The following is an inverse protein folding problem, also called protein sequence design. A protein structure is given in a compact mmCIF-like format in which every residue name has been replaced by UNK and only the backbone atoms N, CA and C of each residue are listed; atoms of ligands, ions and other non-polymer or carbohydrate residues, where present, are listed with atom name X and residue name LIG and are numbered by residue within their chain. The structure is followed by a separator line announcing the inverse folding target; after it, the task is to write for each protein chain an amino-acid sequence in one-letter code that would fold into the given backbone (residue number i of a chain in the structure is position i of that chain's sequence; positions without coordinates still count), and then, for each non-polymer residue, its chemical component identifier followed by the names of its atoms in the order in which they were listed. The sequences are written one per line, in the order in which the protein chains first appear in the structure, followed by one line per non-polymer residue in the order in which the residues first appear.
data_IF_137977550040
#
_entry.id   IF_137977550040
#
_cell.length_a   1.000
_cell.length_b   1.000
_cell.length_c   1.000
_cell.angle_alpha   90.00
_cell.angle_beta   90.00
_cell.angle_gamma   90.00
#
_symmetry.space_group_name_H-M   'P 1'
#
loop_
_entity.id
_entity.type
_entity.pdbx_description
1 polymer ?
#
# COMPACT_ATOMS: atom_id res chain seq x y z
N UNK A 1 -29.06 8.57 18.80
CA UNK A 1 -28.48 8.30 18.16
C UNK A 1 -28.86 6.85 18.00
N UNK A 2 -29.48 6.36 19.19
CA UNK A 2 -29.53 4.66 19.23
C UNK A 2 -30.96 4.32 18.31
N UNK A 3 -31.52 4.75 17.86
CA UNK A 3 -32.64 4.63 17.28
C UNK A 3 -32.81 4.46 15.80
N UNK A 4 -31.22 5.89 15.32
CA UNK A 4 -31.02 5.61 13.85
C UNK A 4 -30.39 4.27 13.62
N UNK A 5 -28.94 4.10 14.88
CA UNK A 5 -28.47 2.34 14.52
C UNK A 5 -29.52 1.24 14.37
N UNK A 6 -30.75 1.49 15.16
CA UNK A 6 -31.45 -0.14 15.03
C UNK A 6 -32.59 0.47 13.59
N UNK A 7 -32.80 1.62 12.90
CA UNK A 7 -33.07 1.46 11.91
C UNK A 7 -32.13 0.89 10.60
N UNK A 8 -30.77 1.40 10.82
CA UNK A 8 -30.00 1.07 9.93
C UNK A 8 -29.64 -0.37 9.81
N UNK A 9 -29.81 -0.89 10.77
CA UNK A 9 -30.24 -2.85 11.47
C UNK A 9 -30.91 -3.13 10.97
N UNK A 10 -32.35 -2.65 10.69
CA UNK A 10 -33.60 -3.11 10.15
C UNK A 10 -33.65 -3.12 8.81
N UNK A 11 -33.73 -1.89 8.29
CA UNK A 11 -32.70 -1.57 6.83
C UNK A 11 -31.97 -2.58 6.33
N UNK A 12 -31.44 -2.67 6.26
CA UNK A 12 -30.24 -3.56 5.94
C UNK A 12 -30.57 -5.00 5.91
N UNK A 13 -31.27 -5.46 6.99
CA UNK A 13 -31.92 -6.88 6.95
C UNK A 13 -33.04 -6.74 5.88
N UNK A 14 -33.74 -6.15 5.31
CA UNK A 14 -34.55 -6.38 4.58
C UNK A 14 -34.01 -6.21 3.20
N UNK A 15 -33.02 -5.30 3.22
CA UNK A 15 -32.32 -5.60 1.96
C UNK A 15 -31.17 -6.49 1.04
N UNK A 16 -31.17 -7.14 2.46
CA UNK A 16 -30.38 -8.43 2.32
C UNK A 16 -31.48 -9.79 2.39
N UNK A 17 -32.82 -9.12 2.52
CA UNK A 17 -33.85 -10.26 2.41
C UNK A 17 -34.36 -9.70 1.00
N UNK A 18 -34.67 -8.78 0.12
CA UNK A 18 -35.74 -8.21 -0.72
C UNK A 18 -34.85 -8.24 -2.02
N UNK A 19 -33.20 -8.37 -1.90
CA UNK A 19 -32.57 -8.73 -2.89
C UNK A 19 -31.98 -10.01 -2.99
N UNK A 20 -32.16 -10.78 -4.61
CA UNK A 20 -31.67 -11.60 -4.72
C UNK A 20 -30.42 -11.31 -5.79
N UNK A 21 -29.63 -10.79 -5.40
CA UNK A 21 -28.58 -9.92 -6.57
C UNK A 21 -27.70 -10.97 -6.53
N UNK A 22 -27.65 -12.26 -6.93
CA UNK A 22 -26.03 -13.19 -7.39
C UNK A 22 -24.94 -13.37 -6.21
N UNK A 23 -23.98 -13.39 -6.58
CA UNK A 23 -22.67 -13.92 -5.78
C UNK A 23 -22.07 -12.19 -5.14
N UNK A 24 -22.84 -11.35 -4.49
CA UNK A 24 -22.31 -10.66 -3.42
C UNK A 24 -22.17 -11.07 -2.00
N UNK A 25 -21.08 -11.87 -1.87
CA UNK A 25 -20.92 -12.24 -1.02
C UNK A 25 -20.50 -11.14 0.25
N UNK A 26 -20.17 -9.99 -0.12
CA UNK A 26 -20.13 -8.88 0.42
C UNK A 26 -21.41 -8.30 1.78
N UNK A 27 -22.84 -8.96 0.68
CA UNK A 27 -23.92 -9.14 1.57
C UNK A 27 -24.23 -9.09 2.49
N UNK A 28 -23.60 -11.02 2.66
CA UNK A 28 -24.29 -11.77 3.73
C UNK A 28 -22.84 -10.87 5.00
N UNK A 29 -21.67 -10.46 5.00
CA UNK A 29 -21.27 -9.70 6.30
C UNK A 29 -21.91 -8.85 6.75
N UNK A 30 -22.90 -7.93 6.22
CA UNK A 30 -24.00 -7.06 6.74
C UNK A 30 -24.72 -7.77 7.85
N UNK A 31 -24.74 -9.45 7.96
CA UNK A 31 -25.56 -9.81 9.17
C UNK A 31 -24.72 -9.98 10.10
N UNK A 32 -23.24 -9.33 10.09
CA UNK A 32 -22.86 -9.38 11.51
C UNK A 32 -23.27 -7.54 12.64
N UNK A 33 -23.60 -7.02 11.01
CA UNK A 33 -24.18 -5.98 12.01
C UNK A 33 -25.22 -5.66 13.22
N UNK A 34 -26.06 -7.16 13.31
CA UNK A 34 -26.87 -7.20 14.03
C UNK A 34 -26.32 -7.68 15.38
N UNK A 35 -25.15 -8.01 15.77
CA UNK A 35 -24.45 -7.74 17.39
C UNK A 35 -24.08 -6.11 17.39
N UNK A 36 -24.41 -5.13 16.72
CA UNK A 36 -24.42 -3.95 17.35
C UNK A 36 -25.81 -3.74 18.40
N UNK A 37 -26.39 -4.22 18.19
CA UNK A 37 -27.53 -4.18 18.30
C UNK A 37 -27.66 -4.76 19.89
N UNK A 38 -26.84 -5.33 20.11
CA UNK A 38 -26.21 -5.86 22.04
C UNK A 38 -26.12 -4.40 22.70
N UNK A 39 -25.10 -3.94 21.64
CA UNK A 39 -24.55 -2.26 22.28
C UNK A 39 -25.72 -1.50 22.86
N UNK A 40 -26.73 -1.52 21.80
CA UNK A 40 -27.89 -0.90 21.78
C UNK A 40 -28.95 -1.34 23.21
N UNK A 41 -29.00 -2.53 23.77
CA UNK A 41 -29.85 -2.74 24.97
C UNK A 41 -28.93 -2.92 26.15
N UNK A 42 -27.68 -3.49 26.20
CA UNK A 42 -26.95 -3.47 27.68
C UNK A 42 -26.60 -1.38 27.84
N UNK A 43 -27.05 -1.53 29.11
CA UNK A 43 -27.14 0.21 29.73
C UNK A 43 -25.31 0.49 29.53
N UNK A 44 -24.36 -0.30 29.93
CA UNK A 44 -23.21 -0.26 30.47
C UNK A 44 -22.39 0.03 28.75
N UNK A 45 -23.05 -0.75 27.91
CA UNK A 45 -22.21 -0.64 26.94
C UNK A 45 -22.43 0.40 25.86
N UNK A 46 -23.70 0.95 25.92
CA UNK A 46 -23.76 2.72 25.80
C UNK A 46 -22.68 3.78 26.18
N UNK A 47 -22.87 3.63 27.60
CA UNK A 47 -22.08 4.51 28.53
C UNK A 47 -20.47 4.43 27.79
N UNK A 48 -19.98 3.39 27.54
CA UNK A 48 -18.87 3.53 26.47
C UNK A 48 -18.26 3.99 25.34
N UNK A 49 -19.59 3.19 24.49
CA UNK A 49 -19.20 3.85 22.73
C UNK A 49 -19.71 5.04 23.36
N UNK A 50 -20.75 5.91 24.01
CA UNK A 50 -20.63 7.06 24.05
C UNK A 50 -19.86 7.77 24.64
N UNK A 51 -18.74 7.53 25.54
CA UNK A 51 -17.69 7.79 25.77
C UNK A 51 -16.90 8.15 24.78
N UNK A 52 -16.17 6.69 23.80
CA UNK A 52 -15.79 6.78 22.95
C UNK A 52 -15.74 7.63 21.90
N UNK A 53 -17.24 7.68 21.73
CA UNK A 53 -17.55 8.78 20.33
C UNK A 53 -16.80 10.21 21.02
N UNK A 54 -17.19 10.70 22.13
CA UNK A 54 -17.18 12.07 22.39
C UNK A 54 -15.15 12.10 22.38
N UNK A 55 -14.92 10.93 23.17
CA UNK A 55 -13.20 11.22 22.96
C UNK A 55 -12.67 11.40 21.00
N UNK A 56 -13.41 10.95 20.21
CA UNK A 56 -13.15 10.94 18.88
C UNK A 56 -13.38 12.43 18.82
N UNK A 57 -14.41 12.97 19.21
CA UNK A 57 -14.99 14.42 18.68
C UNK A 57 -13.87 15.48 19.01
N UNK A 58 -13.51 15.07 20.47
CA UNK A 58 -11.93 15.99 21.10
C UNK A 58 -11.09 15.77 20.64
N UNK A 59 -10.50 15.09 19.00
CA UNK A 59 -9.48 14.83 18.71
C UNK A 59 -9.22 15.24 17.51
N UNK A 60 -10.60 16.10 17.14
CA UNK A 60 -10.74 16.36 15.51
C UNK A 60 -9.78 16.83 15.42
N UNK A 61 -9.51 18.10 16.21
CA UNK A 61 -8.40 19.34 15.24
C UNK A 61 -6.76 18.66 15.41
N UNK A 62 -6.94 17.50 16.52
CA UNK A 62 -5.62 16.55 16.20
C UNK A 62 -5.91 15.85 15.02
N UNK A 63 -6.86 15.07 14.44
CA UNK A 63 -6.45 14.49 13.08
C UNK A 63 -6.42 15.39 11.85
N UNK A 64 -7.10 16.64 12.00
CA UNK A 64 -6.81 17.57 10.99
C UNK A 64 -5.47 17.46 10.92
N UNK A 65 -4.54 18.42 11.99
CA UNK A 65 -2.98 18.41 11.85
C UNK A 65 -2.79 17.46 11.54
N UNK A 66 -3.09 16.40 11.82
CA UNK A 66 -1.91 15.08 11.45
C UNK A 66 -2.57 14.52 10.02
N UNK A 67 -3.37 15.19 9.77
CA UNK A 67 -3.54 14.79 8.01
C UNK A 67 -3.32 15.63 7.30
N UNK A 68 -2.66 16.80 7.53
CA UNK A 68 -2.26 18.10 7.05
C UNK A 68 -0.36 17.64 6.85
N UNK A 69 0.18 17.60 8.36
CA UNK A 69 1.37 16.99 9.08
C UNK A 69 1.61 16.01 7.61
N UNK A 70 0.86 14.67 7.27
CA UNK A 70 0.86 13.57 6.40
C UNK A 70 0.69 13.82 4.90
N UNK A 71 0.24 14.94 5.14
CA UNK A 71 0.03 15.40 3.00
C UNK A 71 0.91 15.93 2.84
N UNK A 72 1.79 16.99 3.76
CA UNK A 72 3.24 17.23 3.20
C UNK A 72 4.22 16.68 3.33
N UNK A 73 4.87 15.52 3.90
CA UNK A 73 5.59 14.59 4.23
C UNK A 73 5.42 13.22 2.88
N UNK A 74 4.20 13.04 2.63
CA UNK A 74 3.86 12.34 1.56
C UNK A 74 4.10 12.95 0.13
N UNK A 75 3.75 14.27 0.05
CA UNK A 75 4.23 15.24 -1.08
C UNK A 75 5.81 15.39 -1.53
N UNK A 76 6.85 15.62 0.04
CA UNK A 76 7.67 15.60 -0.17
C UNK A 76 8.13 14.61 -0.28
N UNK A 77 8.32 13.37 0.00
CA UNK A 77 8.73 11.23 -0.70
C UNK A 77 8.04 11.45 -1.50
N UNK A 78 7.05 11.92 -2.05
CA UNK A 78 7.06 11.42 -3.37
C UNK A 78 7.40 12.44 -4.78
N UNK A 79 8.29 13.47 -3.98
CA UNK A 79 9.40 14.11 -5.59
C UNK A 79 10.81 14.23 -5.28
N UNK A 80 11.03 13.20 -4.11
CA UNK A 80 12.37 12.36 -3.76
C UNK A 80 12.55 11.27 -4.33
N UNK A 81 11.44 10.12 -4.20
CA UNK A 81 11.44 8.73 -3.84
C UNK A 81 10.54 8.25 -5.36
N UNK A 82 10.07 8.97 -5.88
CA UNK A 82 9.01 8.48 -7.01
C UNK A 82 10.55 8.15 -7.81
N UNK A 83 9.89 6.68 -8.60
CA UNK A 83 10.59 5.63 -9.18
C UNK A 83 11.63 4.98 -8.74
N UNK A 84 12.16 5.61 -7.39
CA UNK A 84 13.25 4.60 -6.65
C UNK A 84 13.13 3.40 -5.98
N UNK A 85 12.04 2.76 -5.53
CA UNK A 85 11.76 1.61 -4.92
C UNK A 85 11.86 0.42 -6.43
N UNK A 86 11.92 1.47 -7.74
CA UNK A 86 11.79 0.47 -8.81
C UNK A 86 13.08 0.18 -9.30
N UNK A 87 14.36 0.75 -8.71
CA UNK A 87 15.81 0.37 -9.30
C UNK A 87 16.01 -0.83 -8.80
N UNK A 88 16.27 -1.80 -9.72
CA UNK A 88 17.00 -2.99 -9.65
C UNK A 88 18.79 -3.22 -10.18
N UNK A 89 19.32 -4.60 -9.80
CA UNK A 89 19.93 -4.73 -10.63
C UNK A 89 19.99 -5.83 -11.65
N UNK A 90 20.24 -5.11 -13.34
CA UNK A 90 20.11 -5.92 -14.42
C UNK A 90 21.41 -5.99 -15.05
N UNK A 91 21.65 -7.49 -15.50
CA UNK A 91 22.86 -7.42 -16.09
C UNK A 91 22.93 -6.82 -17.18
N UNK A 92 24.37 -6.74 -17.46
CA UNK A 92 24.84 -5.43 -18.58
C UNK A 92 24.60 -6.20 -19.83
N UNK A 93 24.40 -4.95 -20.72
CA UNK A 93 23.86 -5.80 -22.26
C UNK A 93 24.95 -6.13 -22.69
N UNK A 94 24.90 -7.26 -23.45
CA UNK A 94 26.06 -8.73 -23.90
C UNK A 94 26.29 -8.03 -25.25
N UNK A 95 28.08 -8.33 -24.98
CA UNK A 95 28.84 -7.69 -26.85
C UNK A 95 28.51 -8.79 -27.04
N UNK A 96 28.50 -10.08 -27.31
CA UNK A 96 28.93 -11.51 -27.79
C UNK A 96 27.34 -11.31 -28.81
N UNK A 97 27.07 -10.45 -28.92
CA UNK A 97 26.22 -10.73 -29.81
C UNK A 97 24.60 -11.76 -29.64
N UNK A 98 24.95 -12.22 -28.12
CA UNK A 98 23.38 -12.97 -28.28
C UNK A 98 22.23 -12.36 -27.87
N UNK A 99 22.17 -11.02 -28.24
CA UNK A 99 20.86 -10.02 -27.91
C UNK A 99 20.85 -9.29 -29.01
N UNK A 100 21.62 -9.60 -29.88
CA UNK A 100 21.60 -9.00 -31.28
C UNK A 100 22.61 -7.49 -31.26
N UNK A 101 22.26 -6.70 -32.32
CA UNK A 101 22.75 -5.21 -31.89
C UNK A 101 22.37 -4.10 -31.00
N UNK A 102 23.50 -3.61 -30.70
CA UNK A 102 23.09 -2.49 -29.89
C UNK A 102 22.14 -1.78 -30.42
N UNK A 103 21.13 -1.63 -30.21
CA UNK A 103 19.60 -0.36 -30.85
C UNK A 103 18.62 -0.38 -29.22
N UNK A 104 18.15 0.89 -29.28
CA UNK A 104 17.50 1.11 -27.99
C UNK A 104 16.06 0.14 -27.77
N UNK A 105 15.70 -0.60 -29.09
CA UNK A 105 14.29 -1.38 -28.91
C UNK A 105 14.87 -2.72 -28.00
N UNK A 106 16.41 -3.16 -28.50
CA UNK A 106 16.72 -4.91 -27.82
C UNK A 106 17.43 -4.36 -26.54
N UNK A 107 17.74 -3.41 -25.99
CA UNK A 107 18.29 -3.00 -25.08
C UNK A 107 17.16 -2.85 -24.10
N UNK A 108 16.28 -2.03 -24.16
CA UNK A 108 14.62 -2.02 -23.60
C UNK A 108 14.38 -3.89 -23.14
N UNK A 109 14.52 -4.57 -24.23
CA UNK A 109 14.12 -5.88 -24.55
C UNK A 109 14.80 -6.82 -23.61
N UNK A 110 15.99 -6.75 -23.50
CA UNK A 110 17.11 -6.87 -22.88
C UNK A 110 16.71 -6.44 -20.86
N UNK A 111 16.65 -5.41 -20.70
CA UNK A 111 16.22 -4.86 -19.47
C UNK A 111 15.10 -4.89 -19.25
N UNK A 112 13.92 -5.13 -19.92
CA UNK A 112 12.58 -5.65 -19.45
C UNK A 112 12.23 -7.18 -19.18
N UNK A 113 13.15 -7.65 -19.70
CA UNK A 113 13.09 -9.44 -18.81
C UNK A 113 13.82 -9.78 -17.90
N UNK A 114 12.99 -10.34 -16.60
CA UNK A 114 13.12 -10.26 -15.73
C UNK A 114 13.88 -11.54 -15.32
N UNK A 115 14.37 -12.38 -16.18
CA UNK A 115 15.43 -13.58 -15.83
C UNK A 115 17.07 -12.52 -16.09
N UNK A 116 17.05 -11.75 -16.47
CA UNK A 116 18.52 -10.97 -16.39
C UNK A 116 18.57 -9.74 -14.82
N UNK A 117 17.37 -9.62 -14.17
CA UNK A 117 17.40 -9.35 -13.23
C UNK A 117 18.26 -10.10 -11.93
N UNK A 118 18.74 -9.49 -11.01
CA UNK A 118 19.61 -10.17 -9.92
C UNK A 118 18.40 -10.24 -9.12
N UNK A 119 18.58 -11.54 -8.56
CA UNK A 119 17.50 -12.25 -7.73
C UNK A 119 18.16 -12.65 -6.46
N UNK A 120 17.86 -12.38 -5.03
CA UNK A 120 18.06 -13.24 -3.76
C UNK A 120 17.20 -14.29 -3.64
N UNK A 121 17.64 -15.34 -2.78
CA UNK A 121 16.98 -16.19 -1.92
C UNK A 121 16.34 -17.05 -3.24
N UNK A 122 16.95 -17.92 -4.01
CA UNK A 122 16.44 -18.29 -5.46
C UNK A 122 15.36 -18.23 -5.79
N UNK A 123 14.91 -16.94 -6.21
CA UNK A 123 14.37 -16.20 -6.54
C UNK A 123 13.04 -15.18 -5.85
N UNK A 124 13.08 -15.38 -5.38
CA UNK A 124 11.71 -15.25 -3.96
C UNK A 124 12.10 -13.42 -4.15
N UNK A 125 12.79 -12.79 -4.41
CA UNK A 125 13.23 -11.41 -4.28
C UNK A 125 14.14 -10.30 -5.13
N UNK A 126 13.52 -9.30 -5.70
CA UNK A 126 14.65 -8.11 -6.78
C UNK A 126 14.82 -7.07 -5.39
N UNK A 127 16.43 -7.29 -5.50
CA UNK A 127 16.73 -6.12 -3.74
C UNK A 127 16.83 -5.31 -4.90
N UNK A 128 16.65 -3.86 -3.99
CA UNK A 128 16.56 -2.85 -4.38
C UNK A 128 18.35 -2.20 -4.44
N UNK A 129 18.83 -1.24 -5.50
CA UNK A 129 20.09 -0.80 -5.70
C UNK A 129 20.43 0.60 -5.72
N UNK A 130 20.69 1.13 -5.43
CA UNK A 130 21.31 2.49 -5.73
C UNK A 130 22.92 3.41 -6.65
N UNK A 131 22.99 4.10 -7.07
CA UNK A 131 24.28 4.58 -7.40
C UNK A 131 25.27 5.37 -6.85
N UNK A 132 24.61 6.37 -5.62
CA UNK A 132 25.13 6.74 -4.34
C UNK A 132 25.80 6.23 -3.90
N UNK A 133 26.48 6.97 -3.24
CA UNK A 133 27.92 5.78 -1.99
C UNK A 133 27.12 5.63 -0.92
N UNK A 134 27.10 4.30 -0.50
CA UNK A 134 26.25 3.73 0.93
C UNK A 134 25.09 3.21 0.30
N UNK A 135 24.53 3.27 -1.11
CA UNK A 135 23.35 2.39 -1.47
C UNK A 135 23.85 1.14 -1.73
N UNK A 136 22.73 0.08 -1.78
CA UNK A 136 23.14 -1.27 -1.82
C UNK A 136 23.77 -1.04 -3.23
N UNK A 137 24.96 -2.36 -3.74
CA UNK A 137 25.19 -2.18 -5.05
C UNK A 137 25.32 -3.06 -5.51
N UNK A 138 24.73 -3.04 -7.01
CA UNK A 138 25.28 -4.12 -7.75
C UNK A 138 26.63 -4.96 -7.88
N UNK A 139 26.84 -6.23 -8.49
CA UNK A 139 28.00 -6.67 -8.48
C UNK A 139 28.68 -6.52 -10.07
N UNK A 140 29.81 -6.81 -10.18
CA UNK A 140 30.94 -6.26 -11.62
C UNK A 140 29.70 -6.40 -12.91
N UNK A 141 29.32 -7.42 -12.80
CA UNK A 141 28.51 -7.66 -14.08
C UNK A 141 26.70 -7.28 -14.83
N UNK A 142 26.19 -6.25 -13.53
CA UNK A 142 25.04 -5.60 -13.00
C UNK A 142 25.14 -4.77 -12.84
N UNK A 143 24.07 -3.83 -13.99
CA UNK A 143 24.06 -2.02 -13.44
C UNK A 143 22.85 -2.06 -12.93
N UNK A 144 22.53 -0.87 -11.89
CA UNK A 144 21.45 -0.24 -11.26
C UNK A 144 20.84 0.55 -12.29
N UNK A 145 19.40 -0.11 -12.47
CA UNK A 145 18.58 0.68 -13.62
C UNK A 145 17.17 0.85 -13.27
N UNK A 146 16.73 2.09 -13.05
CA UNK A 146 15.33 2.45 -12.49
C UNK A 146 13.90 2.50 -13.87
N UNK A 147 13.46 2.22 -13.24
CA UNK A 147 12.02 1.95 -13.97
C UNK A 147 11.78 0.32 -14.73
N UNK A 148 11.98 -0.58 -14.34
CA UNK A 148 11.95 -1.79 -15.26
C UNK A 148 11.59 -2.90 -13.75
N UNK A 149 11.82 -2.61 -12.62
CA UNK A 149 11.61 -3.59 -11.68
C UNK A 149 10.30 -3.29 -11.03
N UNK A 150 9.19 -4.22 -10.53
CA UNK A 150 7.78 -3.92 -9.98
C UNK A 150 8.76 -3.46 -8.36
N UNK A 151 7.77 -2.90 -7.64
CA UNK A 151 7.82 -2.32 -6.16
C UNK A 151 7.65 -2.94 -5.19
N UNK A 152 8.23 -3.44 -4.21
CA UNK A 152 8.06 -4.05 -3.25
C UNK A 152 7.26 -4.34 -2.74
N UNK A 153 7.12 -5.20 -1.96
CA UNK A 153 5.60 -6.01 -1.42
C UNK A 153 4.26 -6.01 -2.05
N UNK A 154 4.54 -6.75 -3.56
CA UNK A 154 3.63 -6.36 -4.37
C UNK A 154 3.07 -5.07 -5.25
N UNK A 155 4.04 -4.49 -4.76
CA UNK A 155 3.38 -2.95 -5.51
C UNK A 155 3.03 -2.05 -4.21
N UNK A 156 2.93 -2.49 -3.13
CA UNK A 156 1.96 -1.88 -2.34
C UNK A 156 2.84 -0.87 -1.46
N UNK A 157 4.32 -0.72 -1.39
CA UNK A 157 5.48 -0.26 -0.82
C UNK A 157 5.95 0.67 -1.84
N UNK A 158 5.73 2.08 -2.28
CA UNK A 158 6.20 2.99 -3.06
C UNK A 158 5.79 4.68 -2.86
N UNK A 159 6.58 5.39 -3.61
CA UNK A 159 6.38 6.72 -3.41
C UNK A 159 6.04 7.25 -5.08
N UNK A 160 5.87 6.51 -5.92
CA UNK A 160 5.46 7.04 -7.34
C UNK A 160 4.20 7.62 -7.50
N UNK A 161 3.21 7.62 -6.67
CA UNK A 161 1.82 8.46 -6.63
C UNK A 161 1.41 8.96 -5.03
N UNK A 162 0.55 10.21 -4.92
CA UNK A 162 0.13 10.67 -3.71
C UNK A 162 -0.85 9.75 -2.99
N UNK A 163 -1.34 8.87 -3.42
CA UNK A 163 -2.17 7.93 -2.36
C UNK A 163 -1.17 6.82 -1.60
N UNK A 164 0.04 6.38 -2.73
CA UNK A 164 0.86 5.16 -1.77
C UNK A 164 1.99 6.34 -1.04
N UNK A 165 2.57 6.90 -1.25
CA UNK A 165 3.27 8.15 -0.71
C UNK A 165 2.62 8.51 0.81
N UNK A 166 0.99 8.48 0.65
CA UNK A 166 0.20 9.30 1.95
C UNK A 166 0.63 7.66 2.47
N UNK A 167 0.01 6.38 2.42
CA UNK A 167 0.03 4.96 3.12
C UNK A 167 1.48 4.73 3.91
N UNK A 168 2.57 4.67 2.78
CA UNK A 168 4.07 4.81 3.20
C UNK A 168 4.04 5.33 4.35
N UNK A 169 4.18 7.07 4.27
CA UNK A 169 4.22 8.06 5.30
C UNK A 169 3.21 7.89 6.58
N UNK A 170 2.06 6.96 6.34
CA UNK A 170 1.19 7.03 7.09
C UNK A 170 1.88 5.45 8.44
N UNK A 171 2.56 4.53 7.78
CA UNK A 171 3.25 3.27 8.45
C UNK A 171 4.21 3.49 8.67
N UNK A 172 5.18 5.01 8.35
CA UNK A 172 6.53 5.22 8.79
C UNK A 172 5.74 6.15 10.44
N UNK A 173 4.67 6.83 10.17
CA UNK A 173 4.22 7.57 11.69
C UNK A 173 3.77 6.42 12.42
N UNK A 174 3.30 5.31 12.41
CA UNK A 174 2.42 4.33 13.07
C UNK A 174 4.08 3.72 13.70
N UNK A 175 4.83 3.74 12.94
CA UNK A 175 6.37 2.53 13.27
C UNK A 175 5.56 0.97 13.06
N UNK A 176 5.17 0.95 12.10
CA UNK A 176 4.19 -0.31 11.45
C UNK A 176 5.38 -0.92 10.57
N UNK A 177 6.64 -2.10 10.87
CA UNK A 177 7.64 -2.40 10.29
C UNK A 177 8.29 -1.17 9.48
N UNK A 178 8.71 -0.14 9.87
CA UNK A 178 9.08 0.68 9.51
C UNK A 178 10.63 0.61 9.20
N UNK A 179 11.14 -0.29 9.54
CA UNK A 179 12.54 -0.43 9.20
C UNK A 179 12.73 -1.29 7.84
N UNK A 180 11.75 -2.29 7.42
CA UNK A 180 11.45 -2.33 5.89
C UNK A 180 11.00 -1.78 4.54
N UNK A 181 10.97 -0.59 5.20
CA UNK A 181 10.58 0.53 3.96
C UNK A 181 11.10 1.19 3.15
#
# INVERSE_FOLDING_TARGET
AWNWLDFVVIALRYVTMGIDLGNLAALRTFRVLRAFKTVAIVPGLKTIVGTVIESVKNLRDVIILTMFSLSVFALMGLQIYMGVLTQKCIKRFPLDGSWGNLTDENWHLHNSNSTNWFTENEGESYPVCGNVSGAGQCGEDYVCLQGFGPNPNYDYTSFDSFGWAFLSAFRLMTQDFWEDL
#
